data_IF_498049406090
#
_entry.id   IF_498049406090
#
_cell.length_a   1.000
_cell.length_b   1.000
_cell.length_c   1.000
_cell.angle_alpha   90.00
_cell.angle_beta   90.00
_cell.angle_gamma   90.00
#
_symmetry.space_group_name_H-M   'P 1'
#
loop_
_entity.id
_entity.type
_entity.pdbx_description
1 polymer ?
#
# COMPACT_ATOMS: atom_id res chain seq x y z
N UNK A 1 -15.00 10.27 -0.86
CA UNK A 1 -13.52 10.48 -0.07
C UNK A 1 -13.10 9.20 -0.17
N UNK A 2 -11.69 8.45 -0.86
CA UNK A 2 -11.57 7.36 -1.04
C UNK A 2 -10.41 7.47 0.19
N UNK A 3 -10.39 7.33 1.25
CA UNK A 3 -9.34 7.69 2.58
C UNK A 3 -8.83 6.30 2.47
N UNK A 4 -7.15 6.67 2.47
CA UNK A 4 -5.79 5.71 2.90
C UNK A 4 -6.14 5.15 4.17
N UNK A 5 -6.03 4.12 4.78
CA UNK A 5 -5.97 3.50 6.03
C UNK A 5 -4.68 2.46 6.30
N UNK A 6 -3.78 2.44 7.05
CA UNK A 6 -3.23 1.72 7.52
C UNK A 6 -3.66 0.85 8.81
N UNK A 7 -3.76 -0.49 8.72
CA UNK A 7 -4.33 -1.48 9.34
C UNK A 7 -3.16 -2.24 10.10
N UNK A 8 -3.07 -2.96 11.11
CA UNK A 8 -1.75 -3.98 11.47
C UNK A 8 -2.17 -5.19 10.78
N UNK A 9 -1.37 -5.86 10.53
CA UNK A 9 -1.15 -7.28 9.85
C UNK A 9 -2.50 -8.63 10.25
N UNK A 10 -3.08 -8.80 9.96
CA UNK A 10 -3.72 -10.00 10.81
C UNK A 10 -2.50 -11.58 10.54
N UNK A 11 -1.68 -11.47 10.05
CA UNK A 11 -0.74 -12.58 9.53
C UNK A 11 0.32 -12.67 11.10
N UNK A 12 -0.15 -13.98 11.28
CA UNK A 12 0.59 -14.48 12.41
C UNK A 12 2.55 -14.44 11.93
N UNK A 13 2.70 -14.32 11.09
CA UNK A 13 4.27 -14.52 9.97
C UNK A 13 5.12 -12.95 9.65
N UNK A 14 3.81 -12.29 9.42
CA UNK A 14 4.47 -10.78 9.30
C UNK A 14 4.23 -9.84 10.14
N UNK A 15 5.01 -9.23 10.83
CA UNK A 15 5.06 -7.95 11.72
C UNK A 15 5.28 -7.18 11.05
N UNK A 16 4.09 -6.37 10.98
CA UNK A 16 3.17 -4.92 10.02
C UNK A 16 2.26 -4.36 9.91
N UNK A 17 2.41 -3.53 9.08
CA UNK A 17 1.04 -2.75 8.95
C UNK A 17 0.88 -2.79 7.48
N UNK A 18 -0.61 -2.90 6.44
CA UNK A 18 -0.88 -2.72 5.34
C UNK A 18 -1.39 -1.75 5.31
N UNK A 19 -1.95 -0.26 4.21
CA UNK A 19 -2.15 0.18 3.60
C UNK A 19 -3.64 -0.44 2.70
N UNK A 20 -4.41 0.11 2.95
CA UNK A 20 -5.22 0.14 2.12
C UNK A 20 -6.12 1.17 1.84
N UNK A 21 -6.95 1.33 0.27
CA UNK A 21 -7.00 2.27 -0.28
C UNK A 21 -9.30 1.46 -0.35
N UNK A 22 -9.74 2.49 0.47
CA UNK A 22 -11.26 1.93 0.61
C UNK A 22 -11.35 0.28 0.92
N UNK A 23 -11.75 -0.66 0.45
CA UNK A 23 -11.52 -2.09 0.77
C UNK A 23 -10.37 -2.54 0.28
N UNK A 24 -9.53 -1.96 -0.78
CA UNK A 24 -8.03 -2.91 -1.17
C UNK A 24 -6.99 -2.77 -0.30
N UNK A 25 -6.57 -3.65 -0.19
CA UNK A 25 -5.10 -3.67 0.31
C UNK A 25 -4.26 -3.13 -1.37
N UNK A 26 -3.59 -1.73 -0.72
CA UNK A 26 -2.68 -1.43 -1.55
C UNK A 26 -1.28 -1.54 -2.06
N UNK A 27 -0.55 -1.58 -0.26
CA UNK A 27 1.00 -1.76 -0.46
C UNK A 27 0.71 -2.72 1.68
N UNK A 28 2.18 -2.82 1.93
CA UNK A 28 2.51 -3.43 3.07
C UNK A 28 3.98 -2.83 3.85
N UNK A 29 4.07 -2.74 5.29
CA UNK A 29 5.52 -2.15 5.28
C UNK A 29 5.09 -3.29 6.15
N UNK A 30 6.64 -3.90 6.46
CA UNK A 30 6.70 -5.10 7.39
C UNK A 30 8.08 -5.37 7.54
N UNK A 31 8.60 -5.76 9.45
CA UNK A 31 9.56 -6.20 9.56
C UNK A 31 10.32 -7.38 8.55
N UNK A 32 11.23 -7.13 7.65
CA UNK A 32 12.31 -7.85 7.24
C UNK A 32 13.64 -8.83 8.40
N UNK A 33 13.45 -9.78 9.16
CA UNK A 33 14.42 -10.58 9.90
C UNK A 33 15.20 -10.72 8.92
N UNK A 34 15.16 -11.71 7.64
CA UNK A 34 16.38 -11.78 6.83
C UNK A 34 17.17 -10.74 6.43
N UNK A 35 17.07 -9.59 6.34
CA UNK A 35 17.55 -8.19 6.40
C UNK A 35 18.37 -7.71 7.33
N UNK A 36 18.12 -7.94 8.65
CA UNK A 36 18.92 -7.57 9.78
C UNK A 36 20.30 -7.81 9.72
N UNK A 37 20.89 -7.89 8.97
CA UNK A 37 22.59 -7.70 9.03
C UNK A 37 23.12 -6.52 8.11
N UNK A 38 21.93 -5.87 7.53
CA UNK A 38 22.00 -4.43 7.38
C UNK A 38 20.84 -3.69 8.44
N UNK A 39 21.66 -2.11 8.18
CA UNK A 39 20.90 -1.25 9.01
C UNK A 39 19.04 -1.15 8.85
N UNK A 40 19.01 -1.30 7.82
CA UNK A 40 17.55 -1.27 7.34
C UNK A 40 16.80 -2.56 7.53
N UNK A 41 16.04 -2.80 8.70
CA UNK A 41 15.16 -3.90 9.04
C UNK A 41 13.72 -4.20 8.54
N UNK A 42 13.30 -3.07 7.66
CA UNK A 42 11.97 -2.91 7.29
C UNK A 42 11.52 -3.10 5.82
N UNK A 43 10.89 -4.09 5.19
CA UNK A 43 10.50 -4.16 4.16
C UNK A 43 9.07 -3.33 3.58
N UNK A 44 8.95 -3.28 2.28
CA UNK A 44 8.08 -2.44 1.50
C UNK A 44 7.64 -3.30 0.81
N UNK A 45 6.34 -3.42 0.56
CA UNK A 45 5.37 -3.78 -0.82
C UNK A 45 4.55 -3.43 -1.33
N UNK A 46 4.34 -2.39 -2.59
CA UNK A 46 3.26 -2.03 -3.63
C UNK A 46 2.52 -2.90 -3.99
N UNK A 47 1.21 -3.54 -4.16
CA UNK A 47 0.29 -3.76 -5.31
C UNK A 47 0.07 -3.23 -6.22
N UNK A 48 0.35 -1.75 -6.37
CA UNK A 48 -0.30 -0.96 -7.54
C UNK A 48 -0.13 -1.04 -8.59
N UNK A 49 -0.15 -1.23 -9.71
CA UNK A 49 0.06 -1.40 -11.17
C UNK A 49 0.86 -0.63 -11.88
N UNK A 50 2.11 -0.77 -12.07
CA UNK A 50 2.94 0.49 -12.86
C UNK A 50 4.06 0.90 -11.48
N UNK A 51 3.76 0.13 -10.52
CA UNK A 51 5.17 0.61 -9.28
C UNK A 51 5.72 -0.42 -9.09
N UNK A 52 7.15 -0.40 -8.66
CA UNK A 52 7.97 -1.46 -8.23
C UNK A 52 7.04 -2.19 -7.08
N UNK A 53 6.82 -3.65 -7.31
CA UNK A 53 6.81 -4.45 -6.30
C UNK A 53 7.40 -4.36 -5.02
N UNK A 54 8.17 -4.37 -4.78
CA UNK A 54 9.72 -3.66 -3.55
C UNK A 54 9.72 -2.07 -3.96
N UNK A 55 9.26 -1.74 -3.13
CA UNK A 55 9.87 -0.13 -2.78
C UNK A 55 10.97 0.07 -1.94
N UNK A 56 11.52 -1.24 -1.48
CA UNK A 56 13.01 -1.20 -0.84
C UNK A 56 13.17 -1.19 0.65
N UNK A 57 14.00 -1.77 1.11
CA UNK A 57 14.02 -1.57 2.57
C UNK A 57 14.56 -0.43 3.71
N UNK A 58 14.37 -0.10 4.73
CA UNK A 58 14.10 1.14 5.49
C UNK A 58 14.90 0.82 7.11
N UNK A 59 15.19 1.99 7.49
CA UNK A 59 15.32 1.71 9.11
C UNK A 59 14.63 1.17 9.90
N UNK A 60 13.02 2.19 9.78
CA UNK A 60 11.95 1.82 10.59
C UNK A 60 11.05 1.92 9.76
N UNK A 61 9.93 1.24 10.68
CA UNK A 61 8.36 1.27 10.09
C UNK A 61 8.15 2.51 9.45
N UNK A 62 8.06 3.83 10.74
CA UNK A 62 7.53 5.01 9.88
C UNK A 62 8.53 5.58 8.77
N UNK A 63 9.45 5.36 8.35
CA UNK A 63 10.31 5.92 7.36
C UNK A 63 9.63 4.99 5.95
N UNK A 64 9.57 3.73 6.31
CA UNK A 64 8.78 2.76 5.38
C UNK A 64 7.33 3.37 4.79
N UNK A 65 6.79 3.66 5.87
CA UNK A 65 5.29 3.88 5.72
C UNK A 65 4.96 5.32 5.35
N UNK A 66 6.12 6.26 5.14
CA UNK A 66 6.34 7.31 4.58
C UNK A 66 6.83 7.35 2.76
N UNK A 67 8.09 6.45 2.87
CA UNK A 67 8.32 5.82 1.14
C UNK A 67 7.10 5.34 0.61
N UNK A 68 6.21 4.35 0.78
CA UNK A 68 4.80 3.70 0.95
C UNK A 68 4.14 4.84 0.44
N UNK A 69 3.57 5.85 1.34
CA UNK A 69 2.70 6.93 1.00
C UNK A 69 2.85 7.81 -0.25
N UNK A 70 4.60 8.12 0.23
CA UNK A 70 4.92 8.63 -1.09
C UNK A 70 4.86 7.87 -2.75
N UNK A 71 4.89 7.04 -2.46
CA UNK A 71 4.65 6.24 -3.72
C UNK A 71 3.06 6.46 -4.18
N UNK A 72 2.17 5.99 -3.22
CA UNK A 72 0.92 5.87 -3.56
C UNK A 72 0.49 7.13 -3.88
N UNK A 73 0.83 8.10 -3.41
CA UNK A 73 0.57 9.58 -3.93
C UNK A 73 1.04 9.86 -4.80
N UNK A 74 2.30 9.98 -5.68
CA UNK A 74 2.64 9.80 -6.87
C UNK A 74 1.79 9.01 -7.84
N UNK A 75 1.33 7.51 -7.68
CA UNK A 75 0.52 6.55 -8.45
C UNK A 75 -1.15 7.67 -8.62
N UNK A 76 -1.51 8.31 -7.14
CA UNK A 76 -2.78 8.72 -7.62
C UNK A 76 -2.50 9.51 -8.39
N UNK A 77 -1.54 10.81 -8.52
CA UNK A 77 -1.71 11.91 -9.63
C UNK A 77 -1.11 11.40 -11.09
N UNK A 78 -0.64 10.27 -11.25
CA UNK A 78 0.00 10.05 -12.59
C UNK A 78 -1.03 9.25 -12.91
N UNK A 79 -2.08 8.16 -12.44
CA UNK A 79 -3.16 7.28 -12.85
C UNK A 79 -4.04 8.48 -13.76
N UNK A 80 -4.63 9.51 -13.35
CA UNK A 80 -5.86 10.38 -13.94
C UNK A 80 -6.71 9.74 -14.24
N UNK A 81 -7.39 8.39 -12.83
CA UNK A 81 -7.67 7.75 -13.16
C UNK A 81 -9.78 8.53 -13.46
N UNK A 82 -10.29 8.68 -14.04
CA UNK A 82 -11.46 8.98 -14.22
C UNK A 82 -12.61 8.06 -13.55
N UNK A 83 -13.36 8.22 -12.88
CA UNK A 83 -14.18 7.83 -12.15
C UNK A 83 -15.36 7.64 -13.31
N UNK A 84 -15.55 6.38 -13.75
CA UNK A 84 -17.05 6.31 -14.77
C UNK A 84 -17.64 5.83 -13.65
N UNK A 85 -19.02 6.87 -13.40
CA UNK A 85 -20.15 6.66 -12.71
C UNK A 85 -20.55 5.48 -13.28
N UNK A 86 -20.55 4.02 -12.61
CA UNK A 86 -21.45 2.80 -13.48
C UNK A 86 -22.96 3.27 -13.08
N UNK A 87 -23.20 4.05 -14.00
CA UNK A 87 -24.44 4.39 -14.49
C UNK A 87 -25.85 3.21 -13.63
N UNK A 88 -25.81 2.11 -12.88
CA UNK A 88 -27.18 1.44 -13.10
C UNK A 88 -28.41 1.53 -13.25
N UNK A 89 -28.27 1.71 -14.59
CA UNK A 89 -29.72 1.26 -15.31
C UNK A 89 -30.73 0.82 -14.56
N UNK A 90 -31.57 1.53 -13.94
CA UNK A 90 -32.87 0.36 -13.20
C UNK A 90 -33.24 -0.28 -14.04
N UNK A 91 -33.14 -1.74 -13.91
CA UNK A 91 -34.22 -2.83 -14.88
C UNK A 91 -35.20 -2.88 -14.04
N UNK A 92 -36.22 -1.50 -14.73
CA UNK A 92 -37.48 -2.14 -13.76
C UNK A 92 -37.80 -3.49 -14.24
N UNK A 93 -38.78 -4.21 -13.43
CA UNK A 93 -39.46 -5.75 -13.38
C UNK A 93 -40.60 -5.12 -12.87
#
# INVERSE_FOLDING_TARGET
>A
MTTLNWKPSESRWNQGEQLYLGQFKIASAYYDATHTRGQDSYATRCSLPGLKGDLGHFPDMPAAKDAVEKAVAFWLKKTGLQFTEVTSAKVKS
#
